data_IF_604864610071
#
_entry.id   IF_604864610071
#
_cell.length_a   1.000
_cell.length_b   1.000
_cell.length_c   1.000
_cell.angle_alpha   90.00
_cell.angle_beta   90.00
_cell.angle_gamma   90.00
#
_symmetry.space_group_name_H-M   'P 1'
#
loop_
_entity.id
_entity.type
_entity.pdbx_description
1 polymer ?
#
# COMPACT_ATOMS: atom_id res chain seq x y z
N UNK A 1 18.74 20.89 12.55
CA UNK A 1 17.86 20.54 11.92
C UNK A 1 17.19 19.52 12.62
N UNK A 2 15.72 19.97 12.69
CA UNK A 2 14.82 19.54 13.73
C UNK A 2 14.34 18.45 13.16
N UNK A 3 14.93 17.01 13.98
CA UNK A 3 14.11 16.01 14.04
C UNK A 3 12.75 16.14 14.73
N UNK A 4 12.07 16.30 13.77
CA UNK A 4 10.64 16.19 14.36
C UNK A 4 10.19 14.47 14.52
N UNK A 5 9.92 13.87 15.23
CA UNK A 5 9.61 12.29 15.89
C UNK A 5 8.32 12.29 14.94
N UNK A 6 9.00 11.06 14.34
CA UNK A 6 7.70 10.91 13.26
C UNK A 6 6.77 10.05 14.34
N UNK A 7 5.53 10.95 14.04
CA UNK A 7 4.03 10.55 14.54
C UNK A 7 3.80 8.85 15.24
N UNK A 8 3.69 8.45 16.37
CA UNK A 8 3.36 6.66 16.41
C UNK A 8 1.74 6.49 16.17
N UNK A 9 2.20 5.48 15.84
CA UNK A 9 1.10 5.04 15.16
C UNK A 9 0.27 3.97 16.22
N UNK A 10 -1.24 3.85 16.83
CA UNK A 10 -1.29 3.01 17.72
C UNK A 10 -2.54 2.28 17.08
N UNK A 11 -1.84 0.39 17.33
CA UNK A 11 -2.59 -0.75 16.75
C UNK A 11 -3.93 -0.77 17.48
N UNK A 12 -4.99 -0.87 16.40
CA UNK A 12 -6.17 -2.03 17.25
C UNK A 12 -5.38 -3.27 17.59
N UNK A 13 -6.76 -3.73 18.53
CA UNK A 13 -6.42 -4.80 19.12
C UNK A 13 -6.26 -6.17 18.16
N UNK A 14 -6.84 -6.22 16.91
CA UNK A 14 -6.79 -6.77 16.31
C UNK A 14 -5.49 -6.95 14.91
N UNK A 15 -4.83 -5.87 14.92
CA UNK A 15 -3.98 -5.28 14.47
C UNK A 15 -2.70 -5.61 15.07
N UNK A 16 -2.95 -5.84 16.83
CA UNK A 16 -1.52 -6.15 17.50
C UNK A 16 -1.68 -7.75 17.42
N UNK A 17 -2.71 -8.19 17.27
CA UNK A 17 -2.55 -9.75 17.64
C UNK A 17 -2.00 -9.96 15.77
N UNK A 18 -2.57 -9.66 14.71
CA UNK A 18 -2.03 -10.13 13.97
C UNK A 18 -0.30 -9.51 13.89
N UNK A 19 0.04 -8.51 14.33
CA UNK A 19 1.75 -8.16 13.98
C UNK A 19 1.86 -8.63 15.14
N UNK A 20 1.79 -9.70 15.90
CA UNK A 20 2.09 -10.41 16.90
C UNK A 20 2.57 -11.57 16.25
N UNK A 21 1.48 -12.54 15.55
CA UNK A 21 1.21 -13.76 15.00
C UNK A 21 2.45 -13.33 13.90
N UNK A 22 2.36 -12.20 12.81
CA UNK A 22 3.46 -12.54 12.29
C UNK A 22 4.68 -12.45 12.47
N UNK A 23 5.41 -11.42 13.59
CA UNK A 23 6.66 -11.42 14.35
C UNK A 23 7.22 -12.80 14.36
N UNK A 24 5.81 -13.53 15.50
CA UNK A 24 6.21 -15.20 15.62
C UNK A 24 6.88 -16.11 14.64
N UNK A 25 5.85 -15.50 13.33
CA UNK A 25 6.31 -16.64 12.48
C UNK A 25 7.81 -16.19 11.57
N UNK A 26 7.82 -14.43 11.95
CA UNK A 26 9.45 -14.25 11.50
C UNK A 26 10.20 -15.25 12.43
N UNK A 27 10.09 -15.39 13.70
CA UNK A 27 11.00 -15.78 14.54
C UNK A 27 11.09 -16.94 14.40
N UNK A 28 10.24 -17.89 13.69
CA UNK A 28 10.54 -19.10 13.19
C UNK A 28 10.68 -19.47 12.15
N UNK A 29 11.22 -18.97 11.31
CA UNK A 29 11.44 -18.56 9.96
C UNK A 29 13.22 -18.49 10.30
N UNK A 30 13.84 -19.77 9.33
CA UNK A 30 15.10 -19.63 9.63
C UNK A 30 16.19 -18.54 9.08
N UNK A 31 16.88 -18.39 10.31
CA UNK A 31 17.72 -17.20 10.35
C UNK A 31 18.55 -16.91 8.69
N UNK A 32 19.14 -18.30 8.30
CA UNK A 32 19.81 -18.39 6.81
C UNK A 32 18.91 -17.94 6.11
N UNK A 33 18.21 -17.04 5.33
CA UNK A 33 17.97 -16.62 4.44
C UNK A 33 18.70 -15.97 3.51
N UNK A 34 18.79 -16.49 1.92
CA UNK A 34 19.73 -15.44 1.27
C UNK A 34 19.98 -14.02 1.01
N UNK A 35 19.10 -13.53 1.80
CA UNK A 35 18.81 -11.68 1.90
C UNK A 35 18.72 -11.46 3.35
N UNK A 36 19.07 -12.24 4.16
CA UNK A 36 19.15 -12.22 5.86
C UNK A 36 17.62 -11.54 6.11
N UNK A 37 17.85 -11.63 7.45
CA UNK A 37 16.19 -11.83 8.37
C UNK A 37 15.13 -11.44 7.48
N UNK A 38 13.83 -11.90 7.99
CA UNK A 38 12.67 -11.62 7.67
C UNK A 38 12.44 -10.22 8.18
N UNK A 39 12.46 -9.31 7.47
CA UNK A 39 11.87 -7.97 7.70
C UNK A 39 10.55 -7.66 7.38
N UNK A 40 9.84 -7.42 8.21
CA UNK A 40 7.79 -7.01 7.32
C UNK A 40 7.97 -5.81 8.05
N UNK A 41 6.70 -4.97 6.90
CA UNK A 41 6.52 -4.03 7.36
C UNK A 41 4.73 -3.96 6.58
N UNK A 42 4.15 -2.91 7.27
CA UNK A 42 2.46 -2.31 6.78
C UNK A 42 3.06 -1.09 5.61
N UNK A 43 2.51 -1.42 4.59
CA UNK A 43 3.34 -0.36 3.34
C UNK A 43 1.92 0.67 3.09
N UNK A 44 2.10 1.72 2.53
CA UNK A 44 1.22 2.46 1.50
C UNK A 44 -0.16 3.00 2.49
N UNK A 45 -0.87 2.22 1.92
CA UNK A 45 -2.24 3.17 2.04
C UNK A 45 -2.80 2.96 3.53
N UNK A 46 -2.30 2.28 4.41
CA UNK A 46 -2.69 1.63 5.81
C UNK A 46 -1.98 2.42 6.56
N UNK A 47 -0.46 3.25 6.04
CA UNK A 47 0.40 4.05 7.18
C UNK A 47 -0.61 5.46 6.87
N UNK A 48 -0.84 5.82 5.36
CA UNK A 48 -1.60 7.23 5.27
C UNK A 48 -2.37 7.31 5.75
N UNK A 49 -3.94 6.38 6.09
CA UNK A 49 -5.27 6.15 6.43
C UNK A 49 -4.81 5.93 7.91
N UNK A 50 -4.08 5.68 8.67
CA UNK A 50 -3.53 5.50 10.11
C UNK A 50 -3.56 7.26 10.76
N UNK A 51 -2.18 7.67 9.74
CA UNK A 51 -2.05 9.18 9.88
C UNK A 51 -3.03 9.64 9.97
N UNK A 52 -4.22 9.35 9.70
CA UNK A 52 -4.99 10.79 9.06
C UNK A 52 -6.63 9.91 9.90
N UNK A 53 -6.47 9.09 10.68
CA UNK A 53 -7.60 8.56 11.67
C UNK A 53 -8.29 7.89 10.78
N UNK A 54 -8.15 7.36 9.83
CA UNK A 54 -8.96 6.90 8.75
C UNK A 54 -8.77 5.06 9.00
N UNK A 55 -10.03 4.20 9.67
CA UNK A 55 -9.67 3.24 9.81
C UNK A 55 -9.09 2.23 7.97
N UNK A 56 -8.58 1.35 8.17
CA UNK A 56 -8.20 0.78 7.03
C UNK A 56 -8.49 -1.11 7.27
N UNK A 57 -9.08 -1.68 6.75
CA UNK A 57 -8.64 -3.12 6.84
C UNK A 57 -8.08 -3.99 5.82
N UNK A 58 -7.66 -3.37 4.95
CA UNK A 58 -6.45 -3.44 3.71
C UNK A 58 -5.05 -3.38 4.05
N UNK A 59 -4.28 -4.05 4.50
CA UNK A 59 -3.24 -3.75 4.62
C UNK A 59 -1.87 -5.05 3.41
N UNK A 60 -1.51 -3.91 2.60
CA UNK A 60 -0.06 -4.42 2.42
C UNK A 60 0.97 -4.87 2.92
N UNK A 61 1.57 -6.43 3.12
CA UNK A 61 2.27 -6.88 3.77
C UNK A 61 3.79 -6.92 3.28
N UNK A 62 4.28 -5.80 3.46
CA UNK A 62 5.98 -5.45 2.72
C UNK A 62 6.97 -6.45 3.34
N UNK A 63 7.13 -7.38 1.96
CA UNK A 63 8.60 -8.42 2.64
C UNK A 63 10.07 -8.45 2.15
N UNK A 64 11.37 -8.20 2.68
CA UNK A 64 12.25 -7.61 1.90
C UNK A 64 13.30 -8.79 1.41
N UNK A 65 12.58 -10.12 1.72
CA UNK A 65 13.75 -11.36 1.82
C UNK A 65 13.08 -12.89 0.87
N UNK A 66 11.69 -12.47 0.60
CA UNK A 66 11.45 -13.77 -0.01
C UNK A 66 9.90 -13.35 -0.21
N UNK A 67 9.77 -14.23 -1.86
CA UNK A 67 7.97 -13.86 -2.79
C UNK A 67 6.77 -13.85 -1.16
N UNK A 68 6.01 -12.90 -1.90
CA UNK A 68 4.62 -13.21 -1.23
C UNK A 68 4.03 -14.44 -0.98
N UNK A 69 3.84 -15.31 -1.92
CA UNK A 69 3.92 -16.50 -2.19
C UNK A 69 4.26 -17.62 -0.91
N UNK A 70 5.79 -17.32 -0.63
CA UNK A 70 6.68 -17.97 0.32
C UNK A 70 6.32 -17.74 1.51
N UNK A 71 6.02 -16.56 1.33
CA UNK A 71 5.61 -16.35 3.09
C UNK A 71 3.95 -16.65 3.06
N UNK A 72 2.75 -16.54 2.37
CA UNK A 72 1.93 -17.24 2.80
C UNK A 72 1.96 -18.55 2.89
N UNK A 73 2.38 -19.35 2.35
CA UNK A 73 2.50 -20.68 2.42
C UNK A 73 2.69 -21.15 3.62
N UNK A 74 3.90 -20.49 4.15
CA UNK A 74 4.83 -20.38 5.53
C UNK A 74 3.60 -20.32 7.18
N UNK A 75 2.98 -18.89 6.44
CA UNK A 75 2.03 -18.43 7.37
C UNK A 75 0.79 -19.53 7.57
N UNK A 76 0.54 -20.44 6.36
CA UNK A 76 -0.53 -20.90 6.75
C UNK A 76 -0.28 -22.22 7.02
N UNK A 77 1.31 -22.78 7.06
CA UNK A 77 1.20 -23.90 7.91
C UNK A 77 1.32 -23.82 9.09
N UNK A 78 2.42 -22.18 9.48
CA UNK A 78 2.35 -21.68 10.87
C UNK A 78 0.99 -21.65 11.71
N UNK A 79 0.34 -21.46 11.16
CA UNK A 79 -1.51 -21.39 11.91
C UNK A 79 -2.09 -22.37 12.19
N UNK A 80 -1.38 -23.22 11.19
CA UNK A 80 -2.34 -24.92 11.18
C UNK A 80 -1.29 -25.41 12.81
N UNK A 81 -0.29 -25.00 13.73
CA UNK A 81 0.36 -25.84 14.77
C UNK A 81 -0.67 -25.20 15.72
N UNK A 82 -0.77 -26.10 16.79
CA UNK A 82 -1.91 -26.37 17.76
C UNK A 82 -1.60 -25.34 19.12
N UNK A 83 0.06 -24.88 19.04
CA UNK A 83 -0.16 -24.23 19.92
C UNK A 83 -0.26 -22.36 19.46
N UNK A 84 -0.01 -22.13 18.37
CA UNK A 84 -0.42 -20.80 17.22
C UNK A 84 -1.92 -20.54 17.53
N UNK A 85 -2.68 -21.93 17.19
CA UNK A 85 -4.35 -21.79 16.91
C UNK A 85 -4.74 -21.32 18.51
N UNK A 86 -4.19 -22.32 19.69
CA UNK A 86 -4.70 -21.29 21.12
C UNK A 86 -4.50 -20.11 21.72
N UNK A 87 -2.60 -19.54 21.10
CA UNK A 87 -2.29 -18.33 21.39
C UNK A 87 -2.73 -17.22 20.81
N UNK A 88 -3.40 -17.29 19.47
CA UNK A 88 -3.59 -16.32 18.85
C UNK A 88 -5.46 -16.42 18.52
N UNK A 89 -5.76 -17.36 19.53
CA UNK A 89 -7.48 -17.61 18.96
C UNK A 89 -7.77 -18.16 17.80
N UNK A 90 -7.21 -18.54 16.94
CA UNK A 90 -7.50 -18.58 15.38
C UNK A 90 -9.10 -19.81 15.26
N UNK A 91 -9.96 -19.13 14.18
CA UNK A 91 -11.12 -19.81 14.34
C UNK A 91 -10.88 -20.59 13.15
N UNK A 92 -11.69 -21.77 12.85
CA UNK A 92 -11.71 -22.44 11.64
C UNK A 92 -12.19 -21.57 10.05
N UNK A 93 -12.77 -20.09 10.43
CA UNK A 93 -12.85 -19.90 9.52
C UNK A 93 -11.76 -18.38 9.15
N UNK A 94 -11.20 -18.55 10.10
CA UNK A 94 -9.48 -17.68 9.82
C UNK A 94 -9.05 -18.77 9.04
N UNK A 95 -8.79 -19.97 9.45
CA UNK A 95 -8.23 -20.67 8.49
C UNK A 95 -8.17 -21.12 7.49
N UNK A 96 -9.82 -21.20 7.23
CA UNK A 96 -10.33 -21.33 5.80
C UNK A 96 -9.61 -19.96 4.62
N UNK A 97 -9.80 -18.73 5.31
CA UNK A 97 -9.28 -17.73 4.35
C UNK A 97 -7.43 -18.44 4.08
N UNK A 98 -6.64 -18.92 4.89
CA UNK A 98 -5.33 -19.49 4.45
C UNK A 98 -5.03 -20.55 3.68
N UNK A 99 -6.01 -20.80 3.84
CA UNK A 99 -6.14 -22.52 3.04
C UNK A 99 -6.35 -22.00 1.19
N UNK A 100 -7.16 -20.58 1.09
CA UNK A 100 -7.60 -19.45 -0.29
C UNK A 100 -6.50 -18.43 -0.24
N UNK A 101 -5.04 -19.21 0.05
CA UNK A 101 -4.18 -18.45 -0.64
C UNK A 101 -4.58 -17.98 -1.68
N UNK A 102 -4.59 -17.45 -2.94
CA UNK A 102 -4.79 -16.91 -4.19
C UNK A 102 -3.43 -16.61 -5.09
N UNK A 103 -3.33 -16.89 -5.54
CA UNK A 103 -1.56 -16.58 -6.05
C UNK A 103 -2.49 -15.54 -7.68
N UNK A 104 -2.45 -14.30 -7.21
CA UNK A 104 -2.83 -13.29 -8.16
C UNK A 104 -2.03 -13.32 -9.33
N UNK A 105 -1.77 -14.14 -10.57
CA UNK A 105 -1.26 -13.81 -12.01
C UNK A 105 -0.94 -12.77 -12.24
N UNK A 106 -2.61 -12.49 -12.58
CA UNK A 106 -2.69 -11.16 -13.09
C UNK A 106 -2.27 -9.53 -12.12
N UNK A 107 -1.84 -9.59 -11.25
CA UNK A 107 -1.07 -8.64 -10.69
C UNK A 107 0.72 -8.42 -10.92
N UNK A 108 1.14 -9.86 -11.60
CA UNK A 108 2.40 -9.49 -12.58
C UNK A 108 2.84 -11.22 -12.46
N UNK A 109 3.43 -11.66 -14.14
CA UNK A 109 4.13 -13.14 -14.13
C UNK A 109 5.31 -12.84 -13.45
N UNK A 110 6.16 -12.05 -12.72
CA UNK A 110 7.16 -11.57 -12.06
C UNK A 110 7.26 -11.65 -10.76
N UNK A 111 6.22 -11.23 -10.02
CA UNK A 111 5.56 -11.18 -8.99
C UNK A 111 4.45 -12.32 -7.82
N UNK A 112 4.66 -12.91 -7.29
CA UNK A 112 4.20 -14.62 -6.67
C UNK A 112 3.40 -13.41 -5.31
N UNK A 113 2.59 -12.95 -6.07
CA UNK A 113 2.05 -12.31 -4.75
C UNK A 113 0.53 -13.14 -4.03
N UNK A 114 0.39 -13.03 -2.88
CA UNK A 114 -0.13 -13.91 -2.30
C UNK A 114 -1.38 -12.99 -1.16
N UNK A 115 -2.76 -13.42 -0.96
CA UNK A 115 -3.77 -12.64 -0.50
C UNK A 115 -4.57 -13.47 0.59
N UNK A 116 -4.99 -13.18 1.33
CA UNK A 116 -5.43 -13.55 2.68
C UNK A 116 -6.22 -12.95 3.48
N UNK A 117 -7.23 -13.55 4.21
CA UNK A 117 -7.77 -12.38 5.50
C UNK A 117 -7.53 -13.33 7.05
N UNK A 118 -7.23 -12.35 7.41
CA UNK A 118 -7.25 -13.26 9.05
C UNK A 118 -7.35 -11.68 9.87
N UNK A 119 -8.20 -12.36 11.06
CA UNK A 119 -8.60 -11.21 12.28
C UNK A 119 -9.21 -10.47 11.43
N UNK A 120 -10.37 -10.61 10.46
CA UNK A 120 -11.10 -9.58 9.72
C UNK A 120 -9.95 -8.44 9.04
N UNK A 121 -9.23 -8.45 8.67
CA UNK A 121 -7.92 -8.28 8.06
C UNK A 121 -7.68 -8.60 6.50
N UNK A 122 -7.76 -7.92 5.68
CA UNK A 122 -7.26 -8.21 4.46
C UNK A 122 -5.72 -8.24 4.28
N UNK A 123 -4.84 -9.23 4.03
CA UNK A 123 -3.66 -9.30 3.59
C UNK A 123 -3.18 -9.44 2.27
N UNK A 124 -2.12 -8.22 1.91
CA UNK A 124 -1.71 -8.48 0.36
C UNK A 124 -0.04 -9.01 0.55
N UNK A 125 0.12 -9.83 0.19
CA UNK A 125 1.78 -10.21 0.83
C UNK A 125 2.47 -9.98 -0.58
N UNK A 126 3.03 -8.71 -0.35
CA UNK A 126 4.00 -8.36 -1.44
C UNK A 126 5.40 -7.85 -1.11
N UNK A 127 6.33 -8.24 -1.96
CA UNK A 127 7.76 -7.62 -2.12
C UNK A 127 7.88 -6.41 -2.00
N UNK A 128 9.18 -6.23 -1.48
CA UNK A 128 10.28 -4.74 -1.78
C UNK A 128 10.70 -4.93 -2.97
N UNK A 129 10.41 -4.11 -3.95
CA UNK A 129 11.22 -4.38 -5.06
C UNK A 129 12.02 -3.03 -5.71
N UNK A 130 12.45 -3.38 -6.69
CA UNK A 130 13.25 -2.60 -7.34
C UNK A 130 12.50 -2.69 -8.65
N UNK A 131 12.40 -1.85 -9.28
CA UNK A 131 11.84 -1.50 -10.71
C UNK A 131 12.76 -0.92 -11.80
N UNK A 132 13.22 -1.80 -12.89
CA UNK A 132 14.34 -0.97 -13.88
C UNK A 132 13.56 -0.99 -14.91
N UNK A 133 13.22 0.38 -15.45
CA UNK A 133 12.94 0.45 -16.95
C UNK A 133 13.26 0.18 -18.63
N UNK A 134 13.74 -0.24 -19.03
CA UNK A 134 14.03 -0.21 -20.20
C UNK A 134 13.11 0.76 -21.10
N UNK A 135 13.91 1.48 -22.28
CA UNK A 135 13.81 2.78 -22.74
C UNK A 135 12.23 2.17 -23.88
N UNK A 136 12.11 1.01 -24.22
CA UNK A 136 11.36 0.22 -25.18
C UNK A 136 10.23 -0.61 -24.78
N UNK A 137 10.36 -1.17 -23.21
CA UNK A 137 9.68 -2.28 -22.57
C UNK A 137 8.59 -1.36 -21.87
N UNK A 138 7.22 -1.78 -21.57
CA UNK A 138 6.50 -1.59 -20.53
C UNK A 138 6.21 -2.26 -19.52
N UNK A 139 7.17 -2.93 -19.18
CA UNK A 139 7.01 -3.66 -18.21
C UNK A 139 8.59 -3.87 -17.79
N UNK A 140 8.73 -3.29 -16.21
CA UNK A 140 10.26 -3.60 -15.63
C UNK A 140 10.52 -4.46 -15.26
N UNK A 141 11.76 -4.50 -15.49
CA UNK A 141 12.74 -5.66 -14.80
C UNK A 141 12.67 -5.11 -12.99
N UNK A 142 11.90 -7.10 -12.51
CA UNK A 142 11.59 -6.52 -11.28
C UNK A 142 12.80 -7.59 -10.69
N UNK A 143 13.69 -6.46 -9.25
CA UNK A 143 14.40 -7.39 -8.21
C UNK A 143 13.82 -6.99 -6.96
N UNK A 144 14.59 -8.20 -6.45
CA UNK A 144 14.22 -7.69 -4.41
C UNK A 144 15.01 -6.87 -4.66
N UNK A 145 14.10 -5.26 -3.52
CA UNK A 145 14.71 -4.23 -3.01
C UNK A 145 14.33 -3.47 -1.86
N UNK A 146 15.07 -2.71 -1.78
CA UNK A 146 14.84 -2.10 -0.13
C UNK A 146 14.31 -1.18 0.10
N UNK A 147 13.59 -0.92 1.17
CA UNK A 147 12.54 0.06 1.58
C UNK A 147 12.66 1.11 0.72
N UNK A 148 13.65 1.65 0.60
CA UNK A 148 14.24 3.42 -0.06
C UNK A 148 13.60 2.88 -1.34
N UNK A 149 14.19 1.80 -2.10
CA UNK A 149 14.08 1.66 -3.67
C UNK A 149 12.57 1.34 -3.42
N UNK A 150 12.15 0.59 -3.12
CA UNK A 150 10.64 0.26 -3.10
C UNK A 150 9.41 1.95 -3.03
N UNK A 151 10.18 2.68 -1.89
CA UNK A 151 9.38 4.07 -1.97
C UNK A 151 9.90 4.93 -3.34
N UNK A 152 10.90 5.12 -3.88
CA UNK A 152 11.35 6.14 -4.73
C UNK A 152 10.16 5.06 -5.84
N UNK A 153 10.48 4.46 -6.10
CA UNK A 153 9.33 3.67 -7.55
C UNK A 153 7.88 3.70 -7.16
N UNK A 154 6.91 4.31 -6.25
CA UNK A 154 5.64 4.38 -6.10
C UNK A 154 5.48 5.69 -6.45
N UNK A 155 3.75 5.85 -6.66
CA UNK A 155 3.45 7.04 -6.99
C UNK A 155 3.46 8.52 -6.26
N UNK A 156 2.53 8.91 -5.20
CA UNK A 156 2.72 9.62 -4.39
C UNK A 156 3.50 9.22 -3.36
N UNK A 157 3.92 10.16 -2.24
CA UNK A 157 5.17 10.67 -1.37
C UNK A 157 4.14 9.83 0.06
N UNK A 158 2.99 10.34 0.01
CA UNK A 158 1.95 9.66 0.99
C UNK A 158 1.42 8.06 0.83
N UNK A 159 1.74 7.30 -0.05
CA UNK A 159 1.49 6.58 -0.26
C UNK A 159 2.92 5.26 -0.59
N UNK A 160 4.00 6.24 0.13
CA UNK A 160 5.39 5.68 0.26
C UNK A 160 5.79 5.09 1.23
N UNK A 161 5.10 5.70 2.33
CA UNK A 161 5.42 5.42 3.68
C UNK A 161 5.87 3.75 3.91
N UNK A 162 6.31 3.01 5.14
CA UNK A 162 6.61 1.86 5.68
C UNK A 162 5.81 2.22 7.07
N UNK A 163 5.40 1.15 7.89
CA UNK A 163 5.42 1.04 9.18
C UNK A 163 5.93 -0.36 9.49
N UNK A 164 7.36 -0.39 10.06
CA UNK A 164 8.60 -1.31 10.52
C UNK A 164 7.64 -2.40 11.73
N UNK A 165 7.63 -3.50 11.81
CA UNK A 165 6.48 -4.00 12.38
C UNK A 165 7.57 -4.34 13.94
N UNK A 166 9.06 -4.86 13.22
CA UNK A 166 9.73 -4.73 14.39
C UNK A 166 10.41 -3.98 15.34
N UNK A 167 10.13 -2.67 14.69
CA UNK A 167 10.86 -1.70 15.56
C UNK A 167 9.37 -0.82 16.21
N UNK A 168 8.43 -0.82 15.58
CA UNK A 168 7.37 0.06 15.83
C UNK A 168 6.98 1.76 15.44
N UNK A 169 7.86 1.47 14.44
CA UNK A 169 8.40 2.86 13.70
C UNK A 169 7.74 3.01 12.31
N UNK A 170 7.40 4.60 11.85
CA UNK A 170 7.18 4.94 10.78
C UNK A 170 8.83 5.11 10.06
N UNK A 171 8.90 4.36 8.78
CA UNK A 171 10.20 4.83 7.85
C UNK A 171 9.43 5.52 6.90
N UNK A 172 10.15 6.88 6.60
CA UNK A 172 9.79 7.63 5.42
C UNK A 172 10.73 8.25 5.01
N UNK A 173 10.91 7.78 4.24
CA UNK A 173 11.96 7.54 2.82
C UNK A 173 11.77 9.11 2.07
N UNK A 174 10.70 9.85 1.83
CA UNK A 174 10.11 10.67 0.89
C UNK A 174 9.67 12.07 0.97
N UNK A 175 9.46 12.03 2.56
CA UNK A 175 8.92 12.90 3.15
C UNK A 175 7.13 12.96 2.92
N UNK A 176 6.91 11.53 2.76
CA UNK A 176 5.47 11.55 2.92
C UNK A 176 4.56 11.84 4.18
N UNK A 177 5.48 12.06 5.00
CA UNK A 177 4.66 12.53 6.64
C UNK A 177 4.52 13.74 6.34
N UNK A 178 5.10 14.76 6.13
CA UNK A 178 5.37 16.09 5.99
C UNK A 178 4.12 16.71 4.64
N UNK A 179 4.17 15.99 3.50
CA UNK A 179 2.96 16.65 2.88
C UNK A 179 2.05 15.64 3.01
N UNK A 180 1.71 14.72 3.58
CA UNK A 180 0.82 14.59 4.31
C UNK A 180 -0.05 15.51 5.61
N UNK A 181 0.75 15.91 5.73
CA UNK A 181 0.02 16.99 6.81
C UNK A 181 0.19 18.90 5.96
N UNK A 182 0.46 18.63 5.05
CA UNK A 182 0.36 19.61 4.12
C UNK A 182 -0.63 19.64 3.52
N UNK A 183 -1.14 18.72 2.91
CA UNK A 183 -2.28 18.06 2.39
C UNK A 183 -1.85 18.08 0.82
N UNK A 184 -0.58 17.36 0.47
CA UNK A 184 -0.04 17.68 -0.96
C UNK A 184 -0.05 16.17 -1.21
N UNK A 185 -0.18 15.81 -2.39
CA UNK A 185 0.40 15.31 -3.77
C UNK A 185 1.20 15.38 -4.46
N UNK A 186 2.32 14.57 -3.98
CA UNK A 186 3.31 14.73 -4.46
C UNK A 186 4.68 13.25 -5.10
N UNK A 187 5.25 13.48 -6.41
CA UNK A 187 5.69 11.93 -7.05
C UNK A 187 7.37 11.85 -6.07
N UNK A 188 7.71 10.88 -5.39
CA UNK A 188 8.49 10.43 -5.06
C UNK A 188 10.06 11.08 -5.82
N UNK A 189 10.14 10.37 -6.88
CA UNK A 189 10.90 10.96 -7.88
C UNK A 189 10.49 12.23 -8.34
N UNK A 190 11.72 12.69 -9.05
CA UNK A 190 11.11 13.85 -10.12
C UNK A 190 9.54 13.23 -11.05
N UNK A 191 8.61 14.38 -11.28
CA UNK A 191 7.58 14.10 -11.77
C UNK A 191 7.57 13.56 -13.55
N UNK A 192 7.97 13.83 -13.74
CA UNK A 192 8.72 13.31 -15.55
C UNK A 192 9.30 12.38 -15.44
N UNK A 193 10.11 11.76 -14.62
CA UNK A 193 10.72 10.06 -15.27
C UNK A 193 9.39 9.70 -14.07
N UNK A 194 8.77 10.04 -13.40
CA UNK A 194 7.71 9.00 -12.68
C UNK A 194 6.58 8.91 -13.70
N UNK A 195 6.04 9.73 -14.54
CA UNK A 195 5.14 9.71 -15.52
C UNK A 195 5.93 8.90 -16.61
N UNK A 196 6.82 9.23 -17.24
CA UNK A 196 7.36 8.33 -18.26
C UNK A 196 7.86 6.68 -17.97
N UNK A 197 8.04 6.51 -16.97
CA UNK A 197 8.05 4.94 -16.28
C UNK A 197 6.86 4.50 -16.32
N UNK A 198 5.58 5.21 -15.68
CA UNK A 198 4.47 4.58 -15.92
C UNK A 198 3.17 6.08 -16.06
N UNK A 199 2.69 6.13 -17.32
CA UNK A 199 1.74 7.25 -17.16
C UNK A 199 0.68 6.85 -16.66
N UNK A 200 0.45 6.18 -16.13
CA UNK A 200 -1.17 5.88 -14.84
C UNK A 200 -0.96 6.28 -13.69
N UNK A 201 0.14 6.89 -13.58
CA UNK A 201 0.21 8.06 -12.33
C UNK A 201 0.21 8.91 -12.05
N UNK A 202 -0.10 9.22 -13.43
CA UNK A 202 -0.59 11.00 -13.72
C UNK A 202 -2.27 10.09 -13.19
N UNK A 203 -2.94 9.59 -13.59
CA UNK A 203 -4.59 9.31 -13.57
C UNK A 203 -5.17 8.60 -11.80
N UNK A 204 -3.61 8.35 -11.66
CA UNK A 204 -3.78 8.31 -10.14
C UNK A 204 -3.64 8.73 -9.07
N UNK A 205 -2.62 10.21 -9.57
CA UNK A 205 -2.07 10.84 -8.50
C UNK A 205 -3.65 11.84 -8.62
N UNK A 206 -4.47 12.18 -9.67
CA UNK A 206 -5.38 13.04 -9.96
C UNK A 206 -6.64 12.46 -8.88
N UNK A 207 -6.51 10.93 -8.77
CA UNK A 207 -7.82 10.02 -8.21
C UNK A 207 -7.45 10.17 -6.44
N UNK A 208 -5.79 10.41 -6.60
CA UNK A 208 -5.74 10.47 -5.03
C UNK A 208 -5.95 11.73 -4.30
N UNK A 209 -5.27 12.65 -5.11
CA UNK A 209 -5.65 14.43 -4.82
C UNK A 209 -7.43 14.33 -4.42
N UNK A 210 -8.28 13.75 -5.38
CA UNK A 210 -9.94 13.98 -5.03
C UNK A 210 -10.16 13.30 -3.98
N UNK A 211 -9.71 11.81 -4.25
CA UNK A 211 -10.28 11.29 -3.16
C UNK A 211 -10.13 11.43 -1.15
N UNK A 212 -8.66 12.12 -1.11
CA UNK A 212 -7.77 13.30 0.10
C UNK A 212 -8.86 14.04 0.14
N UNK A 213 -9.01 14.87 -0.62
CA UNK A 213 -9.23 16.49 -0.76
C UNK A 213 -7.78 17.16 -1.01
N UNK A 214 -6.46 17.03 -1.37
CA UNK A 214 -5.62 16.94 -1.28
C UNK A 214 -5.38 17.96 -2.44
N UNK A 215 -4.11 18.80 -3.02
CA UNK A 215 -4.20 19.93 -3.84
C UNK A 215 -2.51 19.24 -4.53
N UNK A 216 -2.66 18.81 -5.88
CA UNK A 216 -1.39 18.32 -6.29
C UNK A 216 -0.14 19.27 -6.36
N UNK A 217 1.09 18.88 -6.26
CA UNK A 217 2.65 19.88 -5.82
C UNK A 217 2.21 20.91 -7.09
N UNK A 218 2.84 21.99 -6.81
CA UNK A 218 2.86 22.74 -8.61
C UNK A 218 3.67 21.97 -9.74
N UNK A 219 4.91 21.64 -9.42
CA UNK A 219 6.26 20.79 -10.58
C UNK A 219 5.28 19.62 -11.44
N UNK A 220 4.35 19.39 -9.83
CA UNK A 220 3.84 17.81 -10.60
C UNK A 220 2.81 18.12 -11.41
N UNK A 221 2.21 18.81 -11.21
CA UNK A 221 0.76 19.41 -11.69
C UNK A 221 1.35 19.84 -13.79
N UNK A 222 2.30 21.01 -13.02
CA UNK A 222 2.89 21.28 -14.91
C UNK A 222 3.45 20.03 -15.48
N UNK A 223 3.97 18.69 -15.20
CA UNK A 223 4.22 18.23 -15.38
C UNK A 223 3.24 16.99 -16.47
N UNK A 224 2.55 17.30 -15.50
CA UNK A 224 1.45 16.24 -16.07
C UNK A 224 1.02 17.23 -17.06
N UNK A 225 0.89 18.28 -17.85
CA UNK A 225 0.42 18.64 -18.90
C UNK A 225 1.66 18.88 -19.67
N UNK A 226 2.76 18.26 -19.78
CA UNK A 226 3.89 18.54 -20.45
C UNK A 226 3.83 17.68 -21.73
N UNK A 227 3.08 18.18 -23.02
CA UNK A 227 3.07 16.97 -24.03
C UNK A 227 3.73 15.64 -24.14
N UNK A 228 5.15 15.73 -23.94
CA UNK A 228 5.55 14.18 -23.71
C UNK A 228 4.61 13.71 -22.94
N UNK A 229 4.09 13.68 -21.89
CA UNK A 229 3.50 12.86 -20.43
C UNK A 229 2.41 12.46 -21.31
N UNK A 230 1.34 13.65 -22.10
CA UNK A 230 0.22 13.38 -22.38
C UNK A 230 -0.24 12.10 -24.08
N UNK A 231 1.20 12.09 -24.32
CA UNK A 231 1.24 11.50 -25.44
C UNK A 231 1.79 10.20 -24.65
N UNK A 232 2.70 10.47 -23.86
CA UNK A 232 3.31 8.99 -23.29
C UNK A 232 1.79 7.87 -22.97
N UNK A 233 0.56 9.29 -22.16
CA UNK A 233 -0.53 8.59 -21.81
C UNK A 233 -1.27 8.09 -22.55
N UNK A 234 -1.60 8.74 -23.20
CA UNK A 234 -2.49 8.27 -24.65
C UNK A 234 -2.07 6.80 -24.91
N UNK A 235 -0.39 6.52 -25.57
CA UNK A 235 -0.25 5.59 -26.48
C UNK A 235 0.41 4.29 -25.60
N UNK A 236 0.56 4.43 -24.51
CA UNK A 236 0.81 3.35 -23.11
C UNK A 236 0.02 2.72 -22.63
N UNK A 237 -1.40 3.45 -22.14
CA UNK A 237 -2.52 2.78 -22.12
C UNK A 237 -3.46 2.58 -22.62
N UNK A 238 -3.51 1.50 -22.44
CA UNK A 238 -5.02 1.03 -22.65
C UNK A 238 -6.27 1.04 -21.89
N UNK A 239 -7.39 0.93 -22.90
CA UNK A 239 -8.78 1.69 -22.24
C UNK A 239 -8.98 1.14 -21.07
N UNK A 240 -9.06 0.13 -21.14
CA UNK A 240 -9.36 -0.71 -20.67
C UNK A 240 -8.53 0.17 -18.73
N UNK A 241 -7.24 -0.22 -18.46
CA UNK A 241 -6.73 0.42 -17.79
C UNK A 241 -7.30 1.78 -17.39
N UNK A 242 -7.25 2.98 -17.89
CA UNK A 242 -8.28 3.95 -17.81
C UNK A 242 -9.21 3.69 -17.00
N UNK A 243 -9.97 2.48 -17.61
CA UNK A 243 -11.28 2.66 -17.41
C UNK A 243 -11.70 2.15 -15.99
N UNK A 244 -10.57 1.22 -15.32
CA UNK A 244 -10.65 0.76 -13.70
C UNK A 244 -10.35 1.97 -13.30
N UNK A 245 -9.03 2.69 -13.37
CA UNK A 245 -9.19 4.40 -12.55
C UNK A 245 -9.79 4.64 -12.08
N UNK A 246 -10.92 5.19 -13.71
CA UNK A 246 -11.88 6.11 -13.86
C UNK A 246 -13.03 5.28 -12.92
N UNK A 247 -13.54 4.07 -12.86
CA UNK A 247 -14.17 3.55 -12.55
C UNK A 247 -14.28 3.68 -10.61
N UNK A 248 -13.00 3.29 -10.49
CA UNK A 248 -12.33 3.24 -8.87
C UNK A 248 -12.15 5.38 -8.20
N UNK A 249 -12.67 6.35 -9.58
CA UNK A 249 -12.64 7.62 -9.21
C UNK A 249 -14.37 7.60 -8.82
N UNK A 250 -15.26 7.25 -10.01
CA UNK A 250 -16.63 7.33 -10.05
C UNK A 250 -17.46 6.45 -9.02
N UNK A 251 -16.61 5.11 -8.56
CA UNK A 251 -17.00 4.34 -7.40
C UNK A 251 -16.72 4.81 -6.20
N UNK A 252 -15.72 6.22 -6.02
CA UNK A 252 -15.39 6.29 -4.88
C UNK A 252 -16.13 6.45 -3.62
N UNK A 253 -16.26 5.49 -2.50
CA UNK A 253 -16.11 5.73 -1.33
C UNK A 253 -16.81 7.02 -0.66
N UNK A 254 -17.70 7.44 -1.09
CA UNK A 254 -17.88 8.17 -0.20
C UNK A 254 -18.64 7.84 1.16
N UNK A 255 -17.52 7.62 1.99
CA UNK A 255 -17.82 7.38 3.28
C UNK A 255 -18.70 8.02 3.81
N UNK A 256 -20.06 7.89 3.81
CA UNK A 256 -21.42 9.32 4.18
C UNK A 256 -20.87 10.09 4.99
N UNK A 257 -20.89 11.26 4.34
CA UNK A 257 -20.88 12.57 5.10
C UNK A 257 -22.22 12.22 5.02
N UNK A 258 -22.76 12.53 6.47
CA UNK A 258 -23.79 12.49 7.23
C UNK A 258 -24.12 13.80 6.71
N UNK A 259 -24.72 14.45 5.96
CA UNK A 259 -25.68 15.52 5.90
C UNK A 259 -26.50 15.69 7.06
N UNK A 260 -26.23 16.33 8.23
CA UNK A 260 -27.55 16.68 8.62
C UNK A 260 -28.13 18.15 8.50
N UNK A 261 -28.77 17.83 7.48
CA UNK A 261 -29.42 19.23 7.26
C UNK A 261 -30.49 19.79 7.90
N UNK A 262 -30.34 20.68 8.80
CA UNK A 262 -31.43 21.15 9.92
C UNK A 262 -32.36 22.25 8.77
N UNK A 263 -33.43 21.31 8.23
CA UNK A 263 -34.25 22.07 7.83
C UNK A 263 -35.78 22.48 9.24
N UNK A 264 -35.44 23.12 9.53
CA UNK A 264 -36.20 23.74 10.12
C UNK A 264 -37.56 23.73 9.23
N UNK A 265 -38.81 22.93 9.54
CA UNK A 265 -39.86 23.38 9.28
C UNK A 265 -40.89 24.00 9.81
N UNK A 266 -40.65 25.54 9.90
CA UNK A 266 -41.76 26.47 10.04
C UNK A 266 -43.03 26.19 9.75
N UNK A 267 -43.99 25.38 10.40
CA UNK A 267 -45.45 25.41 10.59
C UNK A 267 -46.18 27.15 10.40
N UNK A 268 -46.36 27.47 8.84
CA UNK A 268 -47.43 28.51 9.04
C UNK A 268 -48.92 28.24 8.87
N UNK A 269 -49.88 28.72 10.24
CA UNK A 269 -51.19 28.66 9.96
C UNK A 269 -51.91 29.50 8.51
#
# INVERSE_FOLDING_TARGET
>A
MSTSLLPRINLTPNETRLKDLLLDLTASLAQDQPNGPVVLRWAGGWVRDKLLGIESNDIDVAINCMTGETFGLELGKFCQQAWVVEKYGIKKDDLHGLHLIRLNPEKSKNLETATTQLFGVDLDFVNLRKETYAQDSRNPEVEFGTAYEDAMRRDATVNAMFYNLHSDSIEDHTGGVADLKDKVIRTPLGPFQTFMDDPLRVLRLVRFASRLGFTIAENTCQCMSDPRVLDALALKITRERVGIELDKMLKGEFSSFHFSSPLNTTSIN
#
